data_IF_910642597279
#
_entry.id   IF_910642597279
#
_cell.length_a   1.000
_cell.length_b   1.000
_cell.length_c   1.000
_cell.angle_alpha   90.00
_cell.angle_beta   90.00
_cell.angle_gamma   90.00
#
_symmetry.space_group_name_H-M   'P 1'
#
loop_
_entity.id
_entity.type
_entity.pdbx_description
1 polymer ?
#
# COMPACT_ATOMS: atom_id res chain seq x y z
N UNK A 1 -61.63 -6.08 -38.44
CA UNK A 1 -59.72 -5.93 -38.09
C UNK A 1 -59.68 -4.59 -37.84
N UNK A 2 -59.01 -4.34 -36.66
CA UNK A 2 -58.09 -3.63 -36.07
C UNK A 2 -57.00 -3.05 -36.59
N UNK A 3 -57.08 -1.48 -36.65
CA UNK A 3 -56.85 -0.96 -35.21
C UNK A 3 -57.02 0.15 -34.50
N UNK A 4 -57.67 0.85 -33.90
CA UNK A 4 -57.67 2.06 -33.26
C UNK A 4 -56.42 2.74 -32.74
N UNK A 5 -56.81 3.95 -32.24
CA UNK A 5 -56.67 5.60 -33.04
C UNK A 5 -55.71 6.60 -33.00
N UNK A 6 -55.41 7.68 -33.55
CA UNK A 6 -55.63 8.53 -32.93
C UNK A 6 -55.10 9.57 -31.78
N UNK A 7 -54.73 10.72 -31.48
CA UNK A 7 -54.94 11.74 -31.89
C UNK A 7 -53.94 13.03 -31.30
N UNK A 8 -53.74 13.90 -32.08
CA UNK A 8 -53.70 15.48 -31.53
C UNK A 8 -51.94 16.18 -31.68
N UNK A 9 -51.79 17.01 -32.54
CA UNK A 9 -50.74 17.65 -32.33
C UNK A 9 -51.18 19.20 -31.96
N UNK A 10 -50.60 19.57 -31.96
CA UNK A 10 -50.35 21.30 -31.78
C UNK A 10 -51.04 21.85 -30.23
N UNK A 11 -50.36 22.48 -29.18
CA UNK A 11 -49.52 24.13 -29.22
C UNK A 11 -50.40 25.10 -28.83
N UNK A 12 -50.54 25.28 -27.44
CA UNK A 12 -50.84 26.67 -27.10
C UNK A 12 -49.84 27.46 -26.20
N UNK A 13 -49.12 28.71 -26.89
CA UNK A 13 -48.28 29.51 -26.01
C UNK A 13 -48.72 29.90 -24.67
N UNK A 14 -47.40 31.02 -23.94
CA UNK A 14 -47.82 31.80 -23.09
C UNK A 14 -46.65 32.03 -22.30
N UNK A 15 -46.27 33.41 -22.25
CA UNK A 15 -45.48 34.04 -21.06
C UNK A 15 -44.29 33.61 -20.71
N UNK A 16 -43.01 33.54 -20.77
CA UNK A 16 -42.32 35.69 -19.75
C UNK A 16 -41.65 35.02 -19.03
N UNK A 17 -40.53 36.03 -19.03
CA UNK A 17 -39.55 36.05 -17.87
C UNK A 17 -38.16 35.12 -18.28
N UNK A 18 -36.87 35.57 -18.86
CA UNK A 18 -35.95 35.35 -18.44
C UNK A 18 -35.61 35.81 -16.94
N UNK A 19 -34.78 35.19 -16.03
CA UNK A 19 -34.19 35.89 -15.30
C UNK A 19 -33.20 34.98 -14.69
N UNK A 20 -31.98 35.51 -14.33
CA UNK A 20 -30.31 34.87 -14.21
C UNK A 20 -30.30 34.01 -13.55
N UNK A 21 -29.46 32.82 -13.78
CA UNK A 21 -29.56 31.19 -13.12
C UNK A 21 -27.93 31.48 -12.83
N UNK A 22 -27.21 32.56 -11.90
CA UNK A 22 -26.33 32.89 -11.31
C UNK A 22 -25.20 31.21 -11.13
N UNK A 23 -23.73 31.67 -12.13
CA UNK A 23 -23.20 29.87 -11.90
C UNK A 23 -22.86 29.96 -10.70
N UNK A 24 -23.28 28.46 -10.39
CA UNK A 24 -22.36 28.15 -9.50
C UNK A 24 -21.28 28.13 -9.32
N UNK A 25 -20.28 27.98 -8.41
CA UNK A 25 -18.65 28.32 -8.92
C UNK A 25 -18.60 26.03 -9.04
N UNK A 26 -18.06 25.90 -9.91
CA UNK A 26 -17.13 24.84 -10.22
C UNK A 26 -16.89 24.16 -9.18
N UNK A 27 -17.26 23.22 -8.25
CA UNK A 27 -16.08 22.50 -7.77
C UNK A 27 -15.17 21.73 -8.58
N UNK A 28 -14.25 22.66 -8.61
CA UNK A 28 -12.99 22.14 -9.15
C UNK A 28 -12.44 20.67 -8.84
N UNK A 29 -12.92 20.01 -9.92
CA UNK A 29 -12.87 17.94 -9.37
C UNK A 29 -11.00 18.07 -9.15
N UNK A 30 -10.39 17.18 -8.73
CA UNK A 30 -9.25 16.84 -7.56
C UNK A 30 -8.05 17.36 -9.05
N UNK A 31 -7.52 18.17 -8.55
CA UNK A 31 -5.99 18.33 -10.01
C UNK A 31 -5.37 17.17 -9.23
N UNK A 32 -5.71 16.21 -10.09
CA UNK A 32 -3.96 15.20 -10.00
C UNK A 32 -2.96 15.97 -10.02
N UNK A 33 -2.64 15.91 -9.05
CA UNK A 33 -1.01 16.63 -9.08
C UNK A 33 0.07 16.10 -9.42
N UNK A 34 0.35 15.84 -11.14
CA UNK A 34 1.41 15.11 -11.87
C UNK A 34 2.64 15.52 -10.64
N UNK A 35 3.34 14.90 -10.67
CA UNK A 35 4.53 14.97 -9.77
C UNK A 35 5.65 15.64 -10.74
N UNK A 36 6.17 16.72 -10.04
CA UNK A 36 7.32 17.33 -10.59
C UNK A 36 8.42 16.56 -11.52
N UNK A 37 8.94 17.22 -12.84
CA UNK A 37 9.88 16.22 -13.72
C UNK A 37 10.71 16.11 -12.96
N UNK A 38 11.36 16.43 -11.84
CA UNK A 38 12.74 16.41 -10.82
C UNK A 38 11.87 15.97 -9.73
N UNK A 39 10.92 15.62 -8.96
CA UNK A 39 10.57 15.40 -7.99
C UNK A 39 11.43 14.35 -7.60
N UNK A 40 12.07 14.38 -6.43
CA UNK A 40 12.47 13.13 -5.75
C UNK A 40 11.06 11.99 -5.03
N UNK A 41 11.33 11.46 -5.19
CA UNK A 41 9.71 10.49 -4.90
C UNK A 41 9.92 9.67 -3.18
N UNK A 42 9.66 10.54 -2.27
CA UNK A 42 9.93 10.03 -0.92
C UNK A 42 8.93 9.50 -0.43
N UNK A 43 9.12 8.09 0.18
CA UNK A 43 7.82 6.94 0.57
C UNK A 43 7.71 7.23 2.01
N UNK A 44 7.01 7.38 3.01
CA UNK A 44 6.93 7.03 4.46
C UNK A 44 7.02 5.60 4.68
N UNK A 45 7.70 5.16 5.09
CA UNK A 45 7.57 3.63 5.43
C UNK A 45 6.70 3.59 7.19
N UNK A 46 6.01 2.48 7.13
CA UNK A 46 5.12 2.48 8.30
C UNK A 46 5.57 1.87 9.42
N UNK A 47 6.37 1.23 9.39
CA UNK A 47 7.18 0.22 10.12
C UNK A 47 8.80 0.61 9.89
N UNK A 48 9.38 0.27 11.41
CA UNK A 48 10.73 0.84 11.51
C UNK A 48 12.05 -0.48 11.38
N UNK A 49 13.00 -0.24 11.19
CA UNK A 49 14.39 -1.41 11.20
C UNK A 49 14.37 -1.84 12.85
N UNK A 50 14.41 -2.86 12.98
CA UNK A 50 14.02 -3.41 14.62
C UNK A 50 12.94 -3.32 14.81
N UNK A 51 11.82 -3.83 13.88
CA UNK A 51 10.56 -3.56 14.79
C UNK A 51 9.99 -5.37 14.22
N UNK A 52 9.37 -6.21 15.19
CA UNK A 52 8.80 -7.44 15.39
C UNK A 52 7.83 -7.11 14.14
N UNK A 53 7.31 -8.02 13.13
CA UNK A 53 5.97 -7.76 11.79
C UNK A 53 5.73 -9.10 11.65
N UNK A 54 4.55 -9.48 11.61
CA UNK A 54 4.04 -10.66 11.19
C UNK A 54 3.07 -10.75 9.52
N UNK A 55 2.94 -11.88 8.89
CA UNK A 55 2.08 -11.35 7.56
C UNK A 55 0.62 -11.64 7.71
N UNK A 56 -0.08 -10.76 7.43
CA UNK A 56 -1.56 -11.00 7.60
C UNK A 56 -2.24 -12.60 7.86
N UNK A 57 -1.82 -12.92 5.98
CA UNK A 57 -2.29 -14.44 5.87
C UNK A 57 -1.68 -15.33 5.91
N UNK A 58 -0.20 -15.32 5.44
CA UNK A 58 1.12 -16.58 5.83
C UNK A 58 1.46 -16.60 7.08
N UNK A 59 1.86 -17.68 7.98
CA UNK A 59 2.05 -17.86 9.28
C UNK A 59 3.63 -17.45 9.45
N UNK A 60 3.78 -16.19 9.27
CA UNK A 60 5.10 -16.07 9.87
C UNK A 60 5.71 -14.89 10.47
N UNK A 61 6.21 -14.69 11.24
CA UNK A 61 7.04 -13.28 11.43
C UNK A 61 8.28 -12.68 11.66
N UNK A 62 8.97 -11.87 12.06
CA UNK A 62 9.96 -11.59 11.94
C UNK A 62 10.91 -10.11 11.89
N UNK A 63 12.00 -9.78 12.39
CA UNK A 63 12.12 -8.22 12.69
C UNK A 63 12.72 -7.42 10.84
N UNK A 64 12.48 -6.49 10.95
CA UNK A 64 12.54 -5.31 9.98
C UNK A 64 14.62 -5.34 10.10
N UNK A 65 14.76 -5.59 9.17
CA UNK A 65 16.15 -5.42 8.89
C UNK A 65 16.91 -4.17 7.67
N UNK A 66 15.83 -4.34 7.02
CA UNK A 66 15.81 -3.54 5.54
C UNK A 66 14.86 -3.00 4.66
N UNK A 67 14.83 -2.13 4.01
CA UNK A 67 13.48 -1.02 3.60
C UNK A 67 13.73 -0.89 1.99
N UNK A 68 13.09 -1.11 1.01
CA UNK A 68 12.87 -0.24 0.04
C UNK A 68 12.16 0.66 -0.48
N UNK A 69 12.16 1.70 -0.84
CA UNK A 69 11.18 2.89 -0.79
C UNK A 69 9.65 2.45 -1.82
N UNK A 70 10.38 1.61 -2.55
CA UNK A 70 9.50 0.62 -4.09
C UNK A 70 9.74 -0.89 -4.38
N UNK A 71 9.07 -1.75 -4.66
CA UNK A 71 9.60 -3.09 -5.24
C UNK A 71 11.09 -3.05 -6.07
N UNK A 72 11.92 -3.71 -5.70
CA UNK A 72 13.03 -3.64 -6.01
C UNK A 72 13.76 -5.40 -6.20
N UNK A 73 12.90 -6.24 -6.73
CA UNK A 73 13.13 -7.45 -6.91
C UNK A 73 13.54 -7.87 -8.48
N UNK A 74 13.13 -8.77 -8.66
CA UNK A 74 12.75 -9.21 -10.31
C UNK A 74 11.86 -9.23 -11.56
N UNK A 75 11.32 -8.85 -11.83
CA UNK A 75 10.15 -9.05 -12.66
C UNK A 75 9.58 -10.35 -12.91
N UNK A 76 10.69 -10.99 -13.41
CA UNK A 76 9.72 -12.92 -13.03
C UNK A 76 9.68 -13.33 -11.77
N UNK A 77 10.01 -12.99 -10.95
CA UNK A 77 9.46 -13.20 -9.25
C UNK A 77 8.34 -12.65 -9.58
N UNK A 78 7.85 -11.46 -9.51
CA UNK A 78 6.41 -10.58 -9.15
C UNK A 78 5.56 -10.92 -10.06
N UNK A 79 6.15 -11.55 -11.46
CA UNK A 79 4.87 -12.33 -12.75
C UNK A 79 4.93 -13.88 -11.83
N UNK A 80 5.42 -14.48 -11.13
CA UNK A 80 5.12 -15.25 -10.74
C UNK A 80 4.37 -15.12 -9.68
N UNK A 81 3.71 -14.57 -9.55
CA UNK A 81 3.12 -14.38 -7.81
C UNK A 81 1.46 -14.10 -8.59
N UNK A 82 0.20 -15.24 -8.27
CA UNK A 82 -1.03 -14.93 -8.76
C UNK A 82 -1.40 -13.60 -8.50
N UNK A 83 -1.76 -13.28 -9.56
CA UNK A 83 -2.76 -11.81 -10.30
C UNK A 83 -3.20 -11.23 -8.80
N UNK A 84 -4.17 -12.18 -8.32
CA UNK A 84 -5.36 -11.56 -7.26
C UNK A 84 -4.62 -11.99 -6.06
N UNK A 85 -3.23 -11.80 -6.05
CA UNK A 85 -2.89 -11.60 -4.59
C UNK A 85 -1.52 -10.78 -4.70
N UNK A 86 -1.38 -10.10 -5.80
CA UNK A 86 -0.17 -9.74 -6.15
C UNK A 86 0.42 -7.55 -5.68
N UNK A 87 0.85 -7.32 -5.03
CA UNK A 87 0.79 -6.36 -4.24
C UNK A 87 1.34 -5.57 -4.98
N UNK A 88 0.88 -4.04 -4.97
CA UNK A 88 1.25 -3.16 -5.37
C UNK A 88 2.70 -2.57 -5.47
N UNK A 89 3.88 -2.30 -6.55
CA UNK A 89 4.93 -2.30 -6.61
C UNK A 89 5.48 -0.28 -5.80
N UNK A 90 4.75 0.25 -6.24
CA UNK A 90 4.22 1.57 -5.49
C UNK A 90 4.43 1.75 -3.93
N UNK A 91 4.69 0.81 -3.40
CA UNK A 91 4.64 0.81 -1.86
C UNK A 91 6.19 0.43 -1.08
N UNK A 92 6.16 1.01 -0.04
CA UNK A 92 7.61 0.45 0.57
C UNK A 92 7.75 -1.35 0.72
N UNK A 93 8.29 -1.82 0.60
CA UNK A 93 8.64 -3.19 1.13
C UNK A 93 9.81 -3.45 1.90
N UNK A 94 9.53 -4.69 2.59
CA UNK A 94 10.48 -5.17 3.82
C UNK A 94 11.67 -6.25 3.80
N UNK A 95 12.56 -6.47 4.35
CA UNK A 95 12.97 -7.14 4.23
C UNK A 95 13.25 -7.50 6.06
N UNK A 96 12.96 -8.96 6.40
CA UNK A 96 12.54 -9.35 7.54
C UNK A 96 13.42 -11.00 7.84
N UNK A 97 14.73 -10.53 8.80
CA UNK A 97 14.78 -12.01 9.30
C UNK A 97 13.62 -12.63 9.73
N UNK A 98 13.12 -13.43 9.41
CA UNK A 98 11.56 -14.36 9.63
C UNK A 98 11.63 -15.42 10.13
N UNK A 99 11.03 -16.40 10.92
CA UNK A 99 10.57 -17.43 10.96
C UNK A 99 9.14 -18.15 11.17
N UNK A 100 9.09 -19.32 11.03
CA UNK A 100 7.83 -20.10 11.35
C UNK A 100 7.75 -21.18 12.21
N UNK A 101 7.22 -22.05 12.50
CA UNK A 101 6.97 -23.07 13.64
C UNK A 101 8.23 -23.98 12.88
N UNK A 102 8.90 -24.06 11.33
CA UNK A 102 10.06 -25.50 11.16
C UNK A 102 10.89 -24.45 10.77
N UNK A 103 11.14 -23.52 10.43
CA UNK A 103 12.60 -22.83 9.56
C UNK A 103 12.28 -21.67 10.40
N UNK A 104 13.83 -20.74 9.71
CA UNK A 104 14.16 -19.65 9.39
C UNK A 104 14.91 -19.11 8.15
N UNK A 105 13.84 -18.01 7.71
CA UNK A 105 14.67 -17.39 6.51
C UNK A 105 14.70 -15.76 6.36
N UNK A 106 15.21 -15.65 5.22
CA UNK A 106 14.99 -13.87 4.62
C UNK A 106 13.57 -13.69 3.71
N UNK A 107 12.78 -12.74 4.20
CA UNK A 107 11.84 -12.66 3.64
C UNK A 107 11.27 -11.37 3.13
N UNK A 108 11.06 -10.98 1.77
CA UNK A 108 10.67 -10.05 1.36
C UNK A 108 9.21 -9.59 0.93
N UNK A 109 8.62 -8.52 1.45
CA UNK A 109 7.13 -8.69 2.08
C UNK A 109 6.44 -6.88 1.68
N UNK A 110 5.18 -6.89 0.97
CA UNK A 110 5.21 -5.33 0.78
C UNK A 110 4.55 -5.03 2.34
N UNK A 111 4.82 -3.96 2.60
CA UNK A 111 4.26 -2.92 3.57
C UNK A 111 2.17 -3.66 4.09
N UNK A 112 1.49 -3.46 3.00
CA UNK A 112 0.24 -3.76 2.75
C UNK A 112 -0.55 -5.11 3.95
N UNK A 113 1.20 -6.23 3.30
CA UNK A 113 0.90 -7.69 3.82
C UNK A 113 1.56 -7.61 5.29
N UNK A 114 2.26 -6.53 5.75
CA UNK A 114 2.21 -6.88 7.27
C UNK A 114 1.44 -6.14 7.84
N UNK A 115 1.77 -6.53 9.64
CA UNK A 115 1.37 -6.06 10.58
C UNK A 115 2.32 -6.23 11.52
N UNK A 116 2.07 -5.29 12.58
CA UNK A 116 2.38 -5.35 14.23
C UNK A 116 2.27 -6.94 14.35
N UNK A 117 3.84 -7.60 14.78
CA UNK A 117 3.57 -8.83 16.01
C UNK A 117 3.64 -8.01 17.55
N UNK A 118 2.32 -8.83 18.00
CA UNK A 118 1.99 -7.78 19.47
C UNK A 118 2.67 -9.16 20.57
N UNK A 119 3.28 -9.71 20.01
CA UNK A 119 4.00 -11.09 21.16
C UNK A 119 5.29 -10.60 21.38
N UNK A 120 5.71 -10.43 22.32
CA UNK A 120 7.03 -10.28 23.38
C UNK A 120 7.89 -11.34 23.35
N UNK A 121 7.40 -12.38 22.21
CA UNK A 121 8.21 -13.49 21.67
C UNK A 121 9.81 -13.09 21.05
N UNK A 122 10.85 -13.42 21.19
CA UNK A 122 11.69 -12.94 20.59
C UNK A 122 12.02 -13.77 19.22
N UNK A 123 12.36 -13.55 18.16
CA UNK A 123 12.66 -14.43 16.86
C UNK A 123 14.26 -14.71 16.90
N UNK A 124 14.06 -16.07 16.69
CA UNK A 124 15.36 -17.36 16.55
C UNK A 124 15.89 -17.08 15.16
N UNK A 125 16.22 -15.90 14.50
CA UNK A 125 16.58 -16.05 13.34
C UNK A 125 18.20 -16.02 13.56
N UNK A 126 19.29 -16.85 13.32
CA UNK A 126 20.91 -16.82 13.90
C UNK A 126 21.60 -15.48 13.17
N UNK A 127 21.36 -14.94 11.92
CA UNK A 127 21.62 -13.50 11.60
C UNK A 127 21.53 -12.41 12.21
N UNK A 128 20.57 -12.53 13.33
CA UNK A 128 20.36 -11.17 14.00
C UNK A 128 21.21 -10.77 14.88
N UNK A 129 21.49 -12.10 15.51
CA UNK A 129 22.66 -11.70 16.18
C UNK A 129 24.12 -10.88 15.44
N UNK A 130 23.93 -10.76 14.35
CA UNK A 130 25.04 -10.40 13.59
C UNK A 130 24.75 -8.59 13.16
N UNK A 131 23.10 -8.59 13.03
CA UNK A 131 23.22 -6.79 12.96
C UNK A 131 22.05 -6.31 14.33
N UNK A 132 21.30 -6.66 14.89
CA UNK A 132 20.79 -6.72 15.88
C UNK A 132 22.04 -6.43 17.26
N UNK A 133 21.83 -5.82 18.27
CA UNK A 133 21.66 -6.17 19.90
C UNK A 133 20.31 -5.84 20.19
N UNK A 134 20.12 -7.31 21.36
CA UNK A 134 18.79 -6.51 21.77
C UNK A 134 19.06 -6.33 23.00
N UNK A 135 18.33 -4.92 23.39
CA UNK A 135 18.07 -3.78 24.67
C UNK A 135 16.34 -4.02 24.62
N UNK A 136 15.96 -3.89 26.16
CA UNK A 136 14.94 -4.06 26.55
C UNK A 136 13.83 -4.60 25.97
N UNK A 137 14.01 -5.80 25.19
CA UNK A 137 12.87 -5.95 24.10
C UNK A 137 13.44 -5.70 23.01
N UNK A 138 13.71 -4.52 22.46
CA UNK A 138 13.99 -4.26 21.23
C UNK A 138 15.05 -4.40 20.75
N UNK A 139 14.91 -4.75 19.55
CA UNK A 139 16.20 -4.74 18.31
C UNK A 139 16.80 -3.53 17.97
N UNK A 140 17.96 -3.28 18.67
CA UNK A 140 18.64 -1.61 18.16
C UNK A 140 19.52 -2.43 17.36
N UNK A 141 20.27 -1.83 15.84
CA UNK A 141 21.11 -1.88 14.96
C UNK A 141 22.12 -1.74 15.56
N UNK A 142 23.13 -2.63 15.37
CA UNK A 142 24.65 -2.39 16.05
C UNK A 142 24.89 -1.20 15.63
N UNK A 143 26.34 -0.52 16.25
CA UNK A 143 27.01 0.88 15.67
C UNK A 143 27.63 0.32 14.34
N UNK A 144 28.11 -0.76 14.00
CA UNK A 144 29.15 -0.29 12.83
C UNK A 144 27.58 -0.52 11.56
N UNK A 145 26.76 -1.07 11.79
CA UNK A 145 25.65 -1.23 11.01
C UNK A 145 24.79 -0.29 10.37
N UNK A 146 24.63 1.27 11.42
CA UNK A 146 24.11 2.34 11.22
C UNK A 146 24.82 3.09 10.63
N UNK A 147 24.24 3.72 9.20
CA UNK A 147 24.69 5.03 8.36
C UNK A 147 25.17 6.38 8.84
#
# INVERSE_FOLDING_TARGET
>A
MSHRPSVIQRLAQLFGSRQAVAPTPAVEAPVEEQPLPNAVISRDAKYQIGQVLRHRLFDFRGVVFDVDPTYANTEEWYEAIPEEVRPDKDQPYYHLFAENERTHYVAYVSEQNLVPDESDAPIKHPDIAKVFEVSDGAYVLKPGQRN
#
